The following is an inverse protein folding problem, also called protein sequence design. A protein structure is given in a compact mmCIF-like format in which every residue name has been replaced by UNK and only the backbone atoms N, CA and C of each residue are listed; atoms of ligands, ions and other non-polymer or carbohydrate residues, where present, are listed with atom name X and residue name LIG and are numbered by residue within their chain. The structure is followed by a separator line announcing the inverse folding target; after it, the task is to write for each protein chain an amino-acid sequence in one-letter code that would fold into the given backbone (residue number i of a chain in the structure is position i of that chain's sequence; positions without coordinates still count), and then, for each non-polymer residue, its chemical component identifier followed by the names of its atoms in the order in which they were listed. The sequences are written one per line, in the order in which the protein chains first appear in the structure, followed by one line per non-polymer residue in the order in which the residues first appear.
data_IF_700983793197
#
_entry.id   IF_700983793197
#
_cell.length_a   1.000
_cell.length_b   1.000
_cell.length_c   1.000
_cell.angle_alpha   90.00
_cell.angle_beta   90.00
_cell.angle_gamma   90.00
#
_symmetry.space_group_name_H-M   'P 1'
#
loop_
_entity.id
_entity.type
_entity.pdbx_description
1 polymer ?
#
# COMPACT_ATOMS: atom_id res chain seq x y z
N UNK A 1 -2.78 3.44 23.40
CA UNK A 1 -2.14 3.85 23.40
C UNK A 1 -0.62 4.48 22.66
N UNK A 2 0.27 5.46 22.75
CA UNK A 2 1.06 5.88 21.57
C UNK A 2 1.81 5.43 20.68
N UNK A 3 1.88 5.01 19.38
CA UNK A 3 2.28 4.27 18.78
C UNK A 3 2.91 5.19 17.91
N UNK A 4 3.82 5.96 17.02
CA UNK A 4 4.21 6.24 15.72
C UNK A 4 4.26 4.81 14.67
N UNK A 5 3.85 5.18 13.59
CA UNK A 5 4.26 4.88 12.23
C UNK A 5 4.91 5.54 11.20
N UNK A 6 5.61 4.99 10.42
CA UNK A 6 6.58 6.18 9.60
C UNK A 6 7.44 5.74 8.05
N UNK A 7 7.85 6.25 7.52
CA UNK A 7 8.64 5.67 6.28
C UNK A 7 9.28 4.73 6.49
N UNK A 8 10.31 4.35 8.09
CA UNK A 8 11.23 3.19 8.27
C UNK A 8 10.18 2.25 9.18
N UNK A 9 9.07 2.21 9.24
CA UNK A 9 8.69 1.10 10.76
C UNK A 9 8.45 -0.27 9.85
N UNK A 10 8.94 -1.31 10.31
CA UNK A 10 8.87 -2.89 9.43
C UNK A 10 7.24 -2.85 9.22
N UNK A 11 7.01 -3.25 8.17
CA UNK A 11 5.96 -3.69 7.44
C UNK A 11 6.18 -5.29 6.76
N UNK A 12 4.77 -5.49 6.32
CA UNK A 12 4.91 -7.49 5.87
C UNK A 12 3.72 -6.72 4.70
N UNK A 13 4.05 -7.66 4.07
CA UNK A 13 2.53 -7.64 2.32
C UNK A 13 2.15 -8.76 3.12
N UNK A 14 0.74 -9.09 2.44
CA UNK A 14 -0.13 -10.22 2.87
C UNK A 14 -1.29 -9.91 1.21
N UNK A 15 -1.75 -10.73 0.97
CA UNK A 15 -2.15 -11.33 -0.22
C UNK A 15 -1.47 -11.70 -1.75
N UNK A 16 -2.20 -11.38 -3.11
CA UNK A 16 -1.92 -12.47 -4.23
C UNK A 16 -0.68 -11.75 -4.55
N UNK A 17 0.32 -10.69 -4.43
CA UNK A 17 1.28 -9.95 -4.51
C UNK A 17 2.14 -9.83 -3.54
N UNK A 18 2.07 -10.67 -2.49
CA UNK A 18 3.15 -11.04 -1.41
C UNK A 18 4.01 -12.17 -1.80
N UNK A 19 5.21 -11.71 -2.31
CA UNK A 19 6.22 -12.39 -2.47
C UNK A 19 6.50 -12.87 -4.42
N UNK A 20 5.70 -12.01 -4.51
CA UNK A 20 6.06 -11.31 -6.32
C UNK A 20 7.49 -10.91 -6.41
N UNK A 21 7.83 -11.38 -7.42
CA UNK A 21 9.04 -10.80 -7.94
C UNK A 21 8.94 -9.10 -8.39
N UNK A 22 8.04 -8.23 -8.81
CA UNK A 22 8.07 -7.42 -8.79
C UNK A 22 8.05 -6.38 -7.46
N UNK A 23 7.88 -7.00 -6.16
CA UNK A 23 8.41 -6.82 -4.79
C UNK A 23 9.25 -6.68 -4.26
N UNK A 24 10.57 -8.11 -4.53
CA UNK A 24 11.74 -8.00 -4.52
C UNK A 24 12.70 -7.10 -4.53
N UNK A 25 13.41 -6.98 -3.79
CA UNK A 25 14.46 -6.04 -3.34
C UNK A 25 15.82 -6.71 -3.13
N UNK A 26 17.01 -5.83 -3.42
CA UNK A 26 18.27 -6.54 -2.74
C UNK A 26 17.95 -6.49 -0.99
N UNK A 27 17.23 -5.96 -0.16
CA UNK A 27 16.88 -5.69 0.84
C UNK A 27 16.49 -6.95 1.24
N UNK A 28 15.06 -7.14 0.85
CA UNK A 28 14.37 -7.59 1.15
C UNK A 28 14.20 -8.72 -0.26
N UNK A 29 15.30 -9.56 -0.79
CA UNK A 29 14.52 -10.49 -1.62
C UNK A 29 13.56 -11.52 -1.81
N UNK A 30 12.99 -11.91 -0.87
CA UNK A 30 11.48 -12.79 -0.77
C UNK A 30 10.02 -11.71 -1.22
N UNK A 31 10.33 -10.66 -1.04
CA UNK A 31 9.42 -9.67 -1.33
C UNK A 31 8.23 -9.84 -0.45
N UNK A 32 8.45 -9.97 0.93
CA UNK A 32 7.50 -10.04 1.92
C UNK A 32 7.10 -9.40 3.05
N UNK A 33 8.14 -8.41 3.19
CA UNK A 33 8.67 -7.50 3.95
C UNK A 33 9.03 -5.76 3.08
N UNK A 34 8.75 -4.62 3.97
CA UNK A 34 8.97 -3.61 3.85
C UNK A 34 9.07 -2.53 4.98
N UNK A 35 9.80 -1.66 4.53
CA UNK A 35 9.89 -0.21 5.28
C UNK A 35 9.17 1.02 4.48
N UNK A 36 7.96 0.81 6.07
CA UNK A 36 7.32 2.00 5.74
C UNK A 36 5.95 2.23 5.48
N UNK A 37 5.36 3.27 5.41
CA UNK A 37 4.23 3.78 4.84
C UNK A 37 4.85 5.45 4.72
N UNK A 38 4.02 5.86 3.99
CA UNK A 38 4.16 7.74 3.54
C UNK A 38 3.68 7.91 2.34
N UNK A 39 3.37 9.19 2.39
CA UNK A 39 2.17 9.66 1.25
C UNK A 39 1.23 9.40 1.82
N UNK A 40 0.50 9.05 3.12
CA UNK A 40 -0.79 8.62 3.80
C UNK A 40 -1.73 9.67 3.87
N UNK A 41 -2.97 9.69 2.94
CA UNK A 41 -4.03 10.56 2.89
C UNK A 41 -4.72 10.17 4.00
N UNK A 42 -6.00 9.78 3.22
CA UNK A 42 -6.83 9.17 4.15
C UNK A 42 -6.73 8.17 4.74
N UNK A 43 -8.28 7.37 4.78
CA UNK A 43 -8.40 6.32 6.41
C UNK A 43 -9.36 5.11 5.76
N UNK A 44 -9.79 4.41 6.19
CA UNK A 44 -10.74 3.07 6.52
C UNK A 44 -10.91 2.82 7.76
N UNK A 45 -12.37 2.27 8.23
CA UNK A 45 -12.31 1.71 9.57
C UNK A 45 -12.96 0.59 9.02
N UNK A 46 -12.30 -0.86 9.71
CA UNK A 46 -12.95 -1.90 9.63
C UNK A 46 -13.92 -2.39 10.65
N UNK A 47 -14.98 -3.48 10.36
CA UNK A 47 -16.04 -3.69 11.42
C UNK A 47 -14.98 -4.54 12.45
N UNK A 48 -14.00 -5.07 12.32
CA UNK A 48 -13.41 -5.87 13.38
C UNK A 48 -12.08 -5.04 14.03
N UNK A 49 -12.49 -3.77 14.00
CA UNK A 49 -11.44 -2.81 14.99
C UNK A 49 -10.25 -1.93 14.50
N UNK A 50 -9.60 -2.54 13.02
CA UNK A 50 -8.46 -2.29 12.58
C UNK A 50 -8.46 -1.00 11.64
N UNK A 51 -7.80 0.02 11.69
CA UNK A 51 -7.42 0.95 10.79
C UNK A 51 -7.19 1.14 9.44
N UNK A 52 -7.26 1.61 8.19
CA UNK A 52 -6.54 1.17 7.17
C UNK A 52 -6.17 2.74 6.65
N UNK A 53 -5.03 2.67 6.06
CA UNK A 53 -4.14 4.06 5.55
C UNK A 53 -4.29 3.58 4.73
N UNK A 54 -3.87 4.90 3.95
CA UNK A 54 -3.98 5.05 2.14
C UNK A 54 -2.45 5.82 1.75
N UNK A 55 -1.90 4.96 1.15
CA UNK A 55 -0.64 5.53 0.45
C UNK A 55 -0.95 6.15 -1.17
N UNK A 56 -1.14 7.41 -1.05
CA UNK A 56 -2.07 8.34 -2.39
C UNK A 56 -0.59 8.60 -3.31
N UNK A 57 0.05 9.70 -3.23
CA UNK A 57 0.96 10.62 -3.72
C UNK A 57 2.64 9.75 -3.41
N UNK A 58 2.79 8.72 -3.09
CA UNK A 58 4.02 7.92 -3.14
C UNK A 58 4.88 8.09 -4.53
N UNK A 59 4.63 8.59 -5.28
CA UNK A 59 5.65 8.78 -6.58
C UNK A 59 6.58 9.78 -6.38
N UNK A 60 6.17 10.70 -5.50
CA UNK A 60 6.44 11.78 -5.27
C UNK A 60 7.72 11.74 -4.44
N UNK A 61 8.06 11.00 -4.29
CA UNK A 61 9.69 10.83 -3.18
C UNK A 61 10.45 9.80 -3.88
N UNK A 62 9.95 9.04 -5.04
CA UNK A 62 11.20 8.90 -5.71
C UNK A 62 11.61 9.33 -7.08
N UNK A 63 12.95 9.22 -6.90
CA UNK A 63 13.46 9.94 -8.14
C UNK A 63 15.20 9.21 -8.20
N UNK A 64 15.72 10.27 -9.29
CA UNK A 64 16.86 9.86 -9.81
C UNK A 64 18.04 10.75 -10.24
N UNK A 65 19.56 11.21 -9.95
CA UNK A 65 19.88 11.60 -10.95
C UNK A 65 20.70 11.03 -12.08
N UNK A 66 20.73 9.77 -12.48
CA UNK A 66 20.99 8.96 -13.51
C UNK A 66 20.28 9.66 -14.81
N UNK A 67 21.32 10.25 -15.39
CA UNK A 67 20.76 11.15 -16.52
C UNK A 67 20.48 10.61 -18.01
N UNK A 68 20.17 9.14 -17.72
CA UNK A 68 19.99 8.34 -19.16
C UNK A 68 18.72 7.67 -18.69
N UNK A 69 18.45 7.82 -17.13
CA UNK A 69 16.99 6.97 -17.01
C UNK A 69 15.90 7.28 -17.97
N UNK A 70 15.16 6.30 -18.11
CA UNK A 70 13.81 6.29 -18.47
C UNK A 70 12.90 6.02 -17.97
N UNK A 71 11.86 6.17 -17.48
CA UNK A 71 10.78 5.36 -16.40
C UNK A 71 10.14 4.11 -18.08
N UNK A 72 9.87 3.39 -17.35
CA UNK A 72 8.97 2.51 -18.09
C UNK A 72 7.69 2.83 -18.27
N UNK A 73 7.11 2.06 -19.09
CA UNK A 73 5.37 2.60 -19.60
C UNK A 73 4.58 2.43 -18.16
N UNK A 74 4.92 1.31 -16.89
CA UNK A 74 4.22 1.13 -16.29
C UNK A 74 4.11 2.37 -15.14
N UNK A 75 5.65 2.59 -14.59
CA UNK A 75 6.36 4.05 -14.17
C UNK A 75 5.64 5.60 -14.60
N UNK A 76 5.36 5.59 -15.93
CA UNK A 76 4.74 6.65 -16.47
C UNK A 76 3.53 6.88 -16.08
N UNK A 77 2.64 5.20 -16.15
CA UNK A 77 1.48 5.13 -15.95
C UNK A 77 0.86 5.72 -14.15
N UNK A 78 1.73 5.35 -13.55
CA UNK A 78 2.10 5.69 -12.16
C UNK A 78 2.59 7.13 -11.66
N UNK A 79 2.62 7.75 -13.09
CA UNK A 79 2.98 9.64 -12.96
C UNK A 79 4.23 9.51 -12.46
N UNK A 80 5.63 8.92 -12.26
CA UNK A 80 6.41 8.89 -12.03
C UNK A 80 7.58 10.23 -12.68
N UNK A 81 7.87 11.06 -11.93
CA UNK A 81 7.91 12.56 -12.57
C UNK A 81 9.90 11.95 -11.80
N UNK A 82 10.65 11.13 -12.51
CA UNK A 82 11.91 10.51 -11.67
C UNK A 82 13.39 11.86 -11.97
N UNK A 83 13.31 12.61 -12.46
CA UNK A 83 14.14 13.81 -12.78
C UNK A 83 13.64 15.04 -11.79
N UNK A 84 12.32 14.86 -11.54
CA UNK A 84 11.84 16.18 -10.46
C UNK A 84 11.16 15.84 -9.56
N UNK A 85 11.45 14.36 -8.59
CA UNK A 85 11.11 14.70 -7.60
C UNK A 85 10.59 15.20 -6.39
N UNK A 86 8.86 15.59 -5.98
CA UNK A 86 8.82 16.96 -5.12
C UNK A 86 9.25 16.71 -3.65
N UNK A 87 10.10 15.72 -3.10
CA UNK A 87 10.88 15.18 -2.18
C UNK A 87 12.02 15.50 -1.92
N UNK A 88 12.71 14.58 -2.86
CA UNK A 88 14.09 14.78 -3.12
C UNK A 88 15.01 13.76 -1.98
N UNK A 89 14.22 12.26 -1.65
CA UNK A 89 14.60 11.43 -0.84
C UNK A 89 15.60 11.08 -1.44
N UNK A 90 15.69 10.23 -2.69
CA UNK A 90 16.73 9.97 -3.55
C UNK A 90 18.08 10.38 -3.15
N UNK A 91 18.34 11.34 -2.77
CA UNK A 91 19.48 12.28 -2.67
C UNK A 91 20.00 11.98 -1.58
N UNK A 92 19.35 11.35 -0.60
CA UNK A 92 20.18 11.09 1.18
C UNK A 92 19.92 9.45 1.19
N UNK A 93 19.33 9.06 0.57
CA UNK A 93 18.20 7.49 0.61
C UNK A 93 18.38 6.75 -0.73
N UNK A 94 18.99 6.17 -0.80
CA UNK A 94 19.33 5.15 -1.87
C UNK A 94 18.32 4.05 -2.58
N UNK A 95 17.14 4.14 -1.11
CA UNK A 95 15.94 3.24 -1.48
C UNK A 95 14.70 3.86 -2.15
N UNK A 96 14.99 5.52 -2.40
CA UNK A 96 14.21 6.21 -3.05
C UNK A 96 14.78 6.50 -4.66
N UNK A 97 15.98 5.67 -4.55
CA UNK A 97 16.73 6.17 -6.09
C UNK A 97 16.15 5.41 -6.82
N UNK A 98 15.11 5.51 -7.44
CA UNK A 98 14.85 4.42 -8.83
C UNK A 98 15.30 3.61 -9.76
N UNK A 99 16.67 4.13 -9.99
CA UNK A 99 17.77 3.70 -11.11
C UNK A 99 18.33 2.71 -10.18
N UNK A 100 19.17 2.71 -8.97
CA UNK A 100 19.17 1.84 -7.82
C UNK A 100 18.27 0.42 -7.60
N UNK A 101 17.22 0.39 -6.69
CA UNK A 101 16.02 0.18 -5.78
C UNK A 101 14.80 0.20 -7.32
N UNK A 102 15.02 -0.01 -8.21
CA UNK A 102 13.31 0.16 -9.34
C UNK A 102 12.40 -0.11 -8.59
N UNK A 103 12.34 -1.71 -7.95
CA UNK A 103 10.87 -2.47 -7.59
C UNK A 103 10.67 -2.02 -6.10
N UNK A 104 11.25 -0.93 -5.59
CA UNK A 104 10.84 0.16 -4.61
C UNK A 104 9.59 0.81 -4.44
N UNK A 105 9.55 1.26 -5.50
CA UNK A 105 8.10 1.71 -6.09
C UNK A 105 6.97 0.94 -6.12
N UNK A 106 7.47 -0.08 -6.85
CA UNK A 106 6.51 -1.16 -6.72
C UNK A 106 5.50 -1.59 -5.04
N UNK A 107 6.53 -1.42 -4.03
CA UNK A 107 6.17 -1.16 -2.57
C UNK A 107 5.61 -0.73 -1.78
N UNK A 108 4.76 0.35 -2.86
CA UNK A 108 4.61 1.68 -2.15
C UNK A 108 2.97 1.83 -2.83
N UNK A 109 2.23 2.40 -2.58
CA UNK A 109 0.65 2.38 -3.11
C UNK A 109 -0.18 1.61 -3.15
N UNK A 110 -0.27 1.27 -1.71
CA UNK A 110 -1.13 0.11 -1.13
C UNK A 110 -2.39 0.75 -0.02
N UNK A 111 -2.84 0.30 0.58
CA UNK A 111 -3.78 0.61 1.65
C UNK A 111 -3.02 -0.87 2.82
N UNK A 112 -2.80 0.02 3.52
CA UNK A 112 -1.83 -0.56 4.83
C UNK A 112 -3.12 -0.41 5.76
N UNK A 113 -3.18 -1.87 6.52
CA UNK A 113 -4.16 -2.06 7.79
C UNK A 113 -3.48 -2.21 9.48
N UNK A 114 -3.71 -1.45 10.18
CA UNK A 114 -2.75 -1.20 11.15
C UNK A 114 -4.34 -1.61 12.65
N UNK A 115 -3.36 -2.42 13.55
CA UNK A 115 -4.17 -2.76 14.60
C UNK A 115 -3.49 -1.70 15.63
N UNK A 116 -4.74 -0.36 16.08
CA UNK A 116 -4.30 0.45 17.05
C UNK A 116 -4.56 0.02 18.32
N UNK A 117 -4.82 -0.98 18.93
CA UNK A 117 -5.24 -1.62 19.83
C UNK A 117 -3.71 -2.34 20.36
N UNK A 118 -3.46 -2.94 19.74
CA UNK A 118 -1.60 -3.37 20.10
C UNK A 118 -0.80 -2.53 19.35
N UNK A 119 -0.16 -2.17 20.22
CA UNK A 119 1.24 -1.37 19.77
C UNK A 119 2.46 -2.48 19.42
N UNK A 120 2.38 -3.16 19.44
CA UNK A 120 3.39 -4.65 18.97
C UNK A 120 3.20 -4.97 17.24
N UNK A 121 2.09 -4.69 17.14
CA UNK A 121 1.60 -5.31 15.66
C UNK A 121 2.54 -5.07 14.78
N UNK A 122 2.57 -5.69 13.36
CA UNK A 122 3.21 -5.38 12.63
C UNK A 122 2.01 -4.97 11.72
N UNK A 123 2.47 -3.79 10.68
CA UNK A 123 1.18 -3.45 9.75
C UNK A 123 1.29 -3.81 8.79
N UNK A 124 0.30 -4.12 7.61
CA UNK A 124 0.17 -5.17 6.35
C UNK A 124 -0.45 -4.51 5.64
N UNK A 125 0.49 -4.22 4.28
CA UNK A 125 -0.06 -3.87 3.12
C UNK A 125 -0.60 -5.05 2.40
N UNK A 126 -2.34 -4.47 2.08
CA UNK A 126 -3.04 -5.29 1.89
C UNK A 126 -3.00 -5.30 -0.06
N UNK A 127 -2.29 -6.05 -0.06
CA UNK A 127 -2.13 -6.25 -2.07
C UNK A 127 -3.73 -6.60 -2.68
N UNK A 128 -4.43 -7.28 -2.09
CA UNK A 128 -5.86 -7.69 -3.00
C UNK A 128 -6.49 -6.80 -3.56
N UNK A 129 -6.22 -5.09 -2.58
CA UNK A 129 -7.21 -4.25 -2.66
C UNK A 129 -6.55 -3.33 -3.77
N UNK A 130 -5.06 -4.16 -4.55
CA UNK A 130 -4.63 -3.14 -5.85
C UNK A 130 -3.76 -1.95 -4.89
N UNK A 131 -2.85 -1.40 -6.37
CA UNK A 131 -1.78 -0.56 -6.19
C UNK A 131 -2.33 0.52 -7.38
N UNK A 132 -2.70 1.41 -6.62
CA UNK A 132 -2.79 3.09 -7.09
C UNK A 132 -2.51 4.19 -5.98
N UNK A 133 -3.01 5.41 -6.45
CA UNK A 133 -2.79 6.68 -5.35
C UNK A 133 -4.11 6.51 -4.19
N UNK A 134 -4.05 5.66 -3.54
CA UNK A 134 -5.47 5.78 -2.31
C UNK A 134 -5.88 6.61 -1.88
N UNK A 135 -7.04 6.93 -1.80
CA UNK A 135 -7.45 8.03 -1.39
C UNK A 135 -7.68 8.17 0.20
N UNK A 136 -8.86 6.96 0.04
CA UNK A 136 -9.96 6.51 1.29
C UNK A 136 -10.18 5.02 0.79
N UNK A 137 -10.44 4.20 2.26
CA UNK A 137 -11.03 3.28 1.99
C UNK A 137 -12.33 2.98 2.47
N UNK A 138 -13.78 3.72 1.87
CA UNK A 138 -14.91 3.46 2.43
C UNK A 138 -15.21 2.07 2.84
N UNK A 139 -15.42 1.48 3.71
CA UNK A 139 -15.92 -0.41 4.50
C UNK A 139 -17.20 -0.31 4.69
N UNK A 140 -17.63 -1.45 3.92
CA UNK A 140 -19.23 -2.01 4.09
C UNK A 140 -19.34 -3.53 4.56
N UNK A 141 -20.08 -3.83 4.53
CA UNK A 141 -20.69 -5.38 4.47
C UNK A 141 -22.11 -5.37 3.67
N UNK A 142 -21.44 -6.35 3.13
CA UNK A 142 -22.97 -6.69 1.94
C UNK A 142 -24.42 -7.23 2.56
N UNK A 143 -25.01 -7.40 2.13
CA UNK A 143 -26.40 -8.47 2.65
C UNK A 143 -25.96 -9.78 2.94
N UNK A 144 -25.15 -10.17 1.86
CA UNK A 144 -24.77 -11.67 2.13
C UNK A 144 -23.57 -11.60 3.61
N UNK A 145 -23.37 -10.56 3.74
CA UNK A 145 -22.04 -11.27 4.54
C UNK A 145 -20.36 -10.47 4.55
N UNK A 146 -20.29 -10.70 3.10
CA UNK A 146 -18.91 -10.28 2.46
C UNK A 146 -18.45 -8.53 2.75
N UNK A 147 -17.47 -8.30 3.66
CA UNK A 147 -16.68 -7.51 3.79
C UNK A 147 -16.93 -6.58 1.81
N UNK A 148 -17.23 -4.96 1.57
CA UNK A 148 -16.83 -4.43 0.61
C UNK A 148 -16.26 -3.18 1.01
N UNK A 149 -14.91 -3.17 -0.01
CA UNK A 149 -14.08 -1.77 -0.04
C UNK A 149 -14.14 -1.05 -1.56
N UNK A 150 -14.62 0.27 -0.85
CA UNK A 150 -14.77 1.53 -1.99
C UNK A 150 -14.08 2.46 -2.40
N UNK A 151 -12.95 1.99 -2.89
CA UNK A 151 -11.71 3.19 -3.02
C UNK A 151 -11.49 4.36 -4.50
N UNK A 152 -11.07 5.25 -4.27
CA UNK A 152 -10.63 6.26 -5.41
C UNK A 152 -9.20 6.12 -5.79
N UNK A 153 -8.60 6.29 -7.06
CA UNK A 153 -7.85 6.88 -7.21
C UNK A 153 -7.81 7.99 -7.80
N UNK A 154 -7.29 9.12 -6.60
CA UNK A 154 -6.69 10.82 -7.17
C UNK A 154 -6.03 11.11 -7.83
N UNK A 155 -6.13 10.58 -8.84
CA UNK A 155 -5.28 11.58 -10.42
C UNK A 155 -6.29 11.73 -11.11
N UNK A 156 -6.30 12.89 -11.84
CA UNK A 156 -7.36 13.40 -13.39
C UNK A 156 -7.00 12.25 -14.24
N UNK A 157 -8.48 11.73 -14.26
CA UNK A 157 -8.72 11.08 -15.01
C UNK A 157 -8.32 8.90 -15.24
N UNK A 158 -8.16 9.24 -14.04
CA UNK A 158 -8.30 7.95 -13.31
C UNK A 158 -10.11 7.70 -12.26
N UNK A 159 -9.97 6.35 -11.42
CA UNK A 159 -10.80 5.63 -11.34
C UNK A 159 -11.66 5.31 -9.88
N UNK A 160 -12.74 4.56 -9.86
CA UNK A 160 -13.10 3.85 -8.84
C UNK A 160 -12.86 2.85 -8.46
N UNK A 161 -12.51 2.09 -7.58
CA UNK A 161 -12.27 0.70 -7.06
C UNK A 161 -13.39 0.46 -6.20
N UNK A 162 -13.73 -1.04 -6.10
CA UNK A 162 -14.79 -1.92 -5.67
C UNK A 162 -13.96 -2.98 -5.27
N UNK A 163 -13.90 -3.28 -4.11
CA UNK A 163 -13.36 -5.04 -3.43
C UNK A 163 -14.54 -5.43 -2.71
N UNK A 164 -14.68 -6.95 -3.22
CA UNK A 164 -15.51 -7.56 -2.62
C UNK A 164 -15.04 -8.86 -1.47
N UNK A 165 -14.86 -8.75 -0.38
CA UNK A 165 -14.17 -10.34 -0.03
C UNK A 165 -14.81 -11.90 -0.03
N UNK A 166 -13.94 -13.11 -0.46
CA UNK A 166 -14.42 -14.10 -1.03
C UNK A 166 -15.25 -14.53 0.34
N UNK A 167 -14.77 -14.18 1.81
CA UNK A 167 -15.11 -14.89 2.97
C UNK A 167 -16.19 -13.97 3.32
N UNK A 168 -16.79 -14.38 4.56
CA UNK A 168 -17.87 -13.26 5.31
C UNK A 168 -17.06 -12.63 6.50
N UNK A 169 -17.68 -11.22 7.07
CA UNK A 169 -16.88 -11.12 7.92
C UNK A 169 -17.87 -11.95 9.55
N UNK A 170 -16.88 -12.32 10.31
CA UNK A 170 -17.59 -12.91 11.53
C UNK A 170 -17.70 -11.83 12.22
N UNK A 171 -18.90 -11.39 13.27
CA UNK A 171 -18.65 -10.72 13.90
C UNK A 171 -18.00 -10.90 15.45
N UNK A 172 -17.49 -9.54 15.91
CA UNK A 172 -17.12 -9.77 17.10
C UNK A 172 -15.42 -9.95 16.92
N UNK A 173 -15.01 -10.96 16.28
CA UNK A 173 -13.82 -11.54 16.31
C UNK A 173 -12.98 -10.99 14.91
N UNK A 174 -11.75 -10.08 15.75
CA UNK A 174 -10.92 -9.64 14.46
C UNK A 174 -9.97 -10.38 14.49
N UNK A 175 -9.65 -11.70 14.92
CA UNK A 175 -8.79 -12.44 14.82
C UNK A 175 -9.18 -13.54 13.22
N UNK A 176 -10.94 -14.22 13.22
CA UNK A 176 -11.39 -14.28 12.49
C UNK A 176 -11.19 -13.76 10.92
N UNK A 177 -11.33 -12.48 11.36
CA UNK A 177 -11.65 -11.75 9.98
C UNK A 177 -9.61 -10.98 9.56
N UNK A 178 -8.95 -11.54 9.78
CA UNK A 178 -7.66 -10.91 9.66
C UNK A 178 -7.22 -11.39 7.94
N UNK A 179 -7.78 -12.25 7.79
CA UNK A 179 -7.70 -12.60 5.98
C UNK A 179 -8.50 -11.83 5.11
N UNK A 180 -9.15 -11.15 5.39
CA UNK A 180 -10.55 -10.85 4.49
C UNK A 180 -10.07 -10.39 3.44
N UNK A 181 -9.10 -9.45 4.20
CA UNK A 181 -7.98 -8.32 2.62
C UNK A 181 -7.33 -8.79 1.92
N UNK A 182 -6.99 -10.06 1.85
CA UNK A 182 -6.31 -11.31 1.38
C UNK A 182 -6.66 -11.50 -0.05
N UNK A 183 -8.46 -12.07 0.09
CA UNK A 183 -8.56 -12.78 -0.98
C UNK A 183 -9.84 -11.81 -1.10
N UNK A 184 -10.75 -12.02 -2.72
CA UNK A 184 -11.66 -11.21 -2.70
C UNK A 184 -11.45 -10.72 -3.98
N UNK A 185 -12.17 -10.21 -4.39
CA UNK A 185 -12.22 -9.28 -6.48
C UNK A 185 -12.54 -8.03 -6.23
N UNK A 186 -11.36 -8.00 -7.10
CA UNK A 186 -11.36 -6.42 -7.30
C UNK A 186 -12.10 -5.52 -8.05
#
# INVERSE_FOLDING_TARGET
KTRRITANTPMRFSGPAAGDKALQTAADPQGMHVLGTFGNCANGKTPWGTYLTCEENYDTYFGTHQADFTPTPQQKRYTLNAAEPERNWADFDPRFDIAKNPNEFNRHGWIVEIDPFDPHSVPVKRTALGRFKHENAAVTVAKTGQLVVYMGDDERGEYIYKFVSDDKVTPDDAKANHGLLDKGTL
#
